data_IF_938704798970
#
_entry.id   IF_938704798970
#
_cell.length_a   1.000
_cell.length_b   1.000
_cell.length_c   1.000
_cell.angle_alpha   90.00
_cell.angle_beta   90.00
_cell.angle_gamma   90.00
#
_symmetry.space_group_name_H-M   'P 1'
#
loop_
_entity.id
_entity.type
_entity.pdbx_description
1 polymer ?
#
# COMPACT_ATOMS: atom_id res chain seq x y z
N UNK A 1 26.42 -2.76 4.77
CA UNK A 1 26.43 -2.68 3.83
C UNK A 1 25.80 -1.47 3.34
N UNK A 2 25.67 -0.23 2.56
CA UNK A 2 24.91 0.98 1.83
C UNK A 2 24.46 1.18 0.70
N UNK A 3 23.71 1.18 0.35
CA UNK A 3 23.31 1.38 -0.92
C UNK A 3 22.58 3.07 -0.62
N UNK A 4 22.83 3.42 -2.45
CA UNK A 4 22.99 5.45 -2.79
C UNK A 4 22.02 4.73 -3.54
N UNK A 5 20.52 5.24 -3.19
CA UNK A 5 19.06 5.58 -3.90
C UNK A 5 18.78 6.94 -4.06
N UNK A 6 18.46 6.96 -5.68
CA UNK A 6 18.33 8.21 -6.45
C UNK A 6 16.88 8.10 -6.00
N UNK A 7 16.47 9.64 -5.53
CA UNK A 7 15.30 10.23 -5.60
C UNK A 7 14.56 11.17 -6.60
N UNK A 8 13.64 11.31 -6.90
CA UNK A 8 13.06 12.70 -8.17
C UNK A 8 14.36 13.75 -7.20
N UNK A 9 14.03 14.71 -8.20
CA UNK A 9 14.98 15.95 -8.22
C UNK A 9 16.34 15.86 -7.82
N UNK A 10 16.79 14.28 -7.90
CA UNK A 10 18.86 14.17 -8.14
C UNK A 10 18.96 13.94 -6.38
N UNK A 11 18.13 14.13 -5.93
CA UNK A 11 18.68 13.45 -4.96
C UNK A 11 19.40 12.46 -4.45
N UNK A 12 20.26 12.35 -3.66
CA UNK A 12 21.08 11.01 -3.57
C UNK A 12 20.88 10.69 -1.92
N UNK A 13 19.91 9.36 -1.64
CA UNK A 13 19.66 8.88 -0.27
C UNK A 13 20.91 7.87 -0.23
N UNK A 14 21.71 8.12 1.64
CA UNK A 14 22.22 6.68 1.44
C UNK A 14 21.37 5.65 2.20
N UNK A 15 21.61 5.12 2.29
CA UNK A 15 20.45 3.79 2.93
C UNK A 15 21.14 2.33 2.93
N UNK A 16 20.71 1.46 4.67
CA UNK A 16 21.40 -0.20 4.41
C UNK A 16 20.51 -0.98 3.69
N UNK A 17 21.03 -2.39 3.61
CA UNK A 17 20.35 -3.18 2.81
C UNK A 17 19.04 -3.57 3.30
N UNK A 18 18.81 -3.65 4.80
CA UNK A 18 17.73 -3.86 5.89
C UNK A 18 16.97 -2.90 5.22
N UNK A 19 17.52 -0.90 5.80
CA UNK A 19 16.66 -0.13 5.72
C UNK A 19 15.92 -0.64 4.17
N UNK A 20 16.57 -0.35 3.25
CA UNK A 20 16.11 -0.79 1.47
C UNK A 20 15.32 -1.24 1.71
N UNK A 21 15.62 -3.20 2.32
CA UNK A 21 14.68 -3.77 2.16
C UNK A 21 12.98 -3.31 2.89
N UNK A 22 13.02 -2.52 3.68
CA UNK A 22 11.69 -2.38 4.37
C UNK A 22 10.60 -1.10 3.60
N UNK A 23 11.77 -0.17 3.07
CA UNK A 23 11.37 0.24 2.01
C UNK A 23 10.77 0.17 0.68
N UNK A 24 11.02 -0.71 -0.12
CA UNK A 24 10.76 -1.96 -0.93
C UNK A 24 9.40 -2.81 -0.66
N UNK A 25 9.54 -3.24 0.79
CA UNK A 25 8.07 -3.94 0.99
C UNK A 25 7.05 -3.00 1.39
N UNK A 26 7.10 -1.74 1.49
CA UNK A 26 6.35 -0.41 1.63
C UNK A 26 5.93 0.25 0.23
N UNK A 27 6.43 0.31 -0.56
CA UNK A 27 6.58 1.18 -1.86
C UNK A 27 6.67 0.27 -3.11
N UNK A 28 6.44 -0.86 -3.05
CA UNK A 28 6.70 -1.49 -4.10
C UNK A 28 6.02 -3.11 -3.42
N UNK A 29 6.11 -3.81 -3.06
CA UNK A 29 5.42 -5.05 -2.62
C UNK A 29 4.35 -5.26 -2.18
N UNK A 30 3.98 -3.79 -0.93
CA UNK A 30 2.51 -4.05 -0.93
C UNK A 30 1.42 -3.50 -1.19
N UNK A 31 1.86 -2.32 -2.21
CA UNK A 31 1.04 -2.15 -3.35
C UNK A 31 0.55 -3.21 -4.26
N UNK A 32 1.60 -3.84 -5.13
CA UNK A 32 1.06 -5.19 -5.58
C UNK A 32 0.34 -6.21 -4.93
N UNK A 33 0.46 -6.61 -3.51
CA UNK A 33 -0.19 -7.49 -2.42
C UNK A 33 -1.59 -6.93 -2.44
N UNK A 34 -1.66 -5.30 -1.80
CA UNK A 34 -2.92 -4.82 -2.22
C UNK A 34 -3.91 -4.97 -3.44
N UNK A 35 -3.27 -4.37 -4.34
CA UNK A 35 -3.54 -4.10 -6.02
C UNK A 35 -4.53 -5.90 -6.08
N UNK A 36 -3.67 -6.53 -6.04
CA UNK A 36 -3.83 -8.04 -6.52
C UNK A 36 -5.34 -8.57 -5.61
N UNK A 37 -5.23 -8.31 -4.16
CA UNK A 37 -6.10 -8.55 -3.48
C UNK A 37 -7.72 -7.83 -3.35
N UNK A 38 -7.38 -6.46 -4.04
CA UNK A 38 -8.21 -5.51 -4.40
C UNK A 38 -9.35 -5.83 -5.35
N UNK A 39 -8.77 -6.84 -6.71
CA UNK A 39 -9.71 -6.80 -7.40
C UNK A 39 -10.33 -8.30 -7.20
N UNK A 40 -9.78 -9.04 -6.56
CA UNK A 40 -10.82 -10.43 -5.84
C UNK A 40 -12.38 -9.59 -5.74
N UNK A 41 -12.56 -8.96 -5.36
CA UNK A 41 -14.27 -8.35 -5.22
C UNK A 41 -14.88 -8.79 -6.04
N UNK A 42 -16.00 -9.78 -5.28
CA UNK A 42 -17.27 -9.98 -6.56
C UNK A 42 -17.19 -8.75 -7.42
N UNK A 43 -17.27 -7.40 -6.78
CA UNK A 43 -17.71 -6.78 -7.70
C UNK A 43 -17.45 -6.12 -8.80
N UNK A 44 -15.50 -6.57 -8.96
CA UNK A 44 -14.64 -6.27 -9.78
C UNK A 44 -15.21 -6.89 -11.24
N UNK A 45 -15.82 -8.03 -11.23
CA UNK A 45 -17.19 -8.04 -12.82
C UNK A 45 -18.02 -7.46 -13.06
N UNK A 46 -18.69 -6.60 -12.19
CA UNK A 46 -19.51 -5.55 -12.16
C UNK A 46 -19.29 -4.20 -12.54
N UNK A 47 -18.24 -3.86 -12.39
CA UNK A 47 -18.09 -2.33 -12.21
C UNK A 47 -17.53 -2.01 -13.82
N UNK A 48 -18.13 -2.55 -14.69
CA UNK A 48 -18.55 -2.05 -16.26
C UNK A 48 -19.03 -0.71 -16.65
N UNK A 49 -19.03 0.44 -16.70
CA UNK A 49 -19.60 1.75 -16.65
C UNK A 49 -19.72 2.41 -15.26
N UNK A 50 -19.42 1.64 -14.05
CA UNK A 50 -18.91 2.84 -12.79
C UNK A 50 -17.37 2.94 -12.84
N UNK A 51 -16.46 2.19 -13.76
CA UNK A 51 -15.12 2.61 -13.10
C UNK A 51 -14.41 4.02 -13.37
N UNK A 52 -14.07 4.16 -12.09
CA UNK A 52 -13.63 5.52 -11.81
C UNK A 52 -11.94 5.79 -12.08
N UNK A 53 -10.83 7.00 -11.85
CA UNK A 53 -9.44 6.54 -11.48
C UNK A 53 -8.81 6.16 -10.47
N UNK A 54 -9.86 6.51 -9.31
CA UNK A 54 -9.21 5.31 -7.80
C UNK A 54 -9.53 4.22 -8.34
N UNK A 55 -10.38 3.65 -8.65
CA UNK A 55 -10.17 2.03 -9.18
C UNK A 55 -8.99 1.66 -10.10
N UNK A 56 -8.85 2.40 -11.10
CA UNK A 56 -7.79 1.83 -12.03
C UNK A 56 -6.53 2.14 -11.55
N UNK A 57 -6.40 2.75 -11.13
CA UNK A 57 -4.81 3.58 -9.93
C UNK A 57 -4.62 2.15 -8.83
N UNK A 58 -6.22 1.67 -7.88
CA UNK A 58 -5.37 0.83 -7.61
C UNK A 58 -4.98 -0.63 -8.28
N UNK A 59 -5.81 -0.93 -9.02
CA UNK A 59 -5.66 -2.56 -9.77
C UNK A 59 -4.45 -2.50 -10.91
N UNK A 60 -4.07 -1.49 -11.22
CA UNK A 60 -2.98 -0.92 -12.54
C UNK A 60 -2.00 -2.50 -12.54
N UNK A 61 -1.46 -2.51 -11.02
CA UNK A 61 -0.36 -3.90 -11.00
C UNK A 61 -1.07 -4.92 -10.57
N UNK A 62 -2.65 -5.03 -10.26
CA UNK A 62 -3.25 -6.67 -9.55
C UNK A 62 -2.59 -7.53 -11.25
N UNK A 63 -2.70 -7.05 -12.58
CA UNK A 63 -1.99 -8.05 -13.19
C UNK A 63 -0.57 -8.27 -13.39
N UNK A 64 -0.19 -9.42 -12.55
CA UNK A 64 1.30 -9.87 -12.29
C UNK A 64 2.02 -11.00 -12.80
N UNK A 65 2.97 -11.09 -13.00
CA UNK A 65 3.55 -12.61 -12.90
C UNK A 65 3.88 -13.11 -11.47
N UNK A 66 3.07 -14.57 -11.78
CA UNK A 66 3.13 -14.80 -10.10
C UNK A 66 3.99 -15.56 -9.54
N UNK A 67 4.98 -15.63 -10.95
CA UNK A 67 6.16 -16.93 -10.08
C UNK A 67 7.24 -15.95 -9.59
N UNK A 68 7.62 -14.95 -10.11
CA UNK A 68 8.45 -14.00 -10.03
C UNK A 68 8.12 -12.54 -8.48
N UNK A 69 6.91 -12.49 -8.51
CA UNK A 69 5.89 -12.08 -7.07
C UNK A 69 6.52 -12.61 -6.26
N UNK A 70 6.13 -14.08 -6.48
CA UNK A 70 5.63 -15.05 -5.37
C UNK A 70 7.69 -15.29 -5.07
N UNK A 71 8.42 -15.26 -5.55
CA UNK A 71 9.74 -15.36 -5.09
C UNK A 71 10.28 -14.04 -4.40
N UNK A 72 10.06 -12.45 -5.06
CA UNK A 72 10.56 -11.54 -4.59
C UNK A 72 9.88 -11.54 -2.85
N UNK A 73 8.54 -11.49 -2.90
CA UNK A 73 7.60 -11.72 -1.53
C UNK A 73 8.36 -12.75 -0.82
N UNK A 74 8.76 -13.67 -0.73
CA UNK A 74 9.11 -14.92 -0.02
C UNK A 74 10.74 -14.50 0.14
N UNK A 75 11.57 -14.08 -0.03
CA UNK A 75 12.92 -13.42 -0.12
C UNK A 75 12.61 -11.96 1.08
N UNK A 76 11.69 -11.50 1.32
CA UNK A 76 11.49 -10.38 1.50
C UNK A 76 10.53 -10.38 3.13
N UNK A 77 10.24 -11.36 3.33
CA UNK A 77 9.54 -12.22 4.17
C UNK A 77 8.52 -11.12 5.18
N UNK A 78 10.20 -10.57 6.11
CA UNK A 78 9.69 -10.35 7.36
C UNK A 78 9.23 -8.96 7.23
N UNK A 79 10.29 -7.75 6.25
CA UNK A 79 9.31 -6.75 6.12
C UNK A 79 7.92 -6.54 5.40
N UNK A 80 7.89 -7.37 4.51
CA UNK A 80 6.67 -7.32 3.88
C UNK A 80 5.05 -7.77 4.42
N UNK A 81 5.18 -8.78 5.27
CA UNK A 81 4.60 -9.35 6.19
C UNK A 81 3.98 -8.18 7.21
N UNK A 82 5.45 -7.26 7.80
CA UNK A 82 4.89 -6.52 8.82
C UNK A 82 4.08 -5.28 8.57
N UNK A 83 4.17 -5.30 6.58
CA UNK A 83 3.59 -3.92 6.41
C UNK A 83 2.31 -4.33 6.38
N UNK A 84 1.81 -5.71 5.53
CA UNK A 84 0.65 -6.48 5.45
C UNK A 84 0.06 -6.18 7.09
N UNK A 85 0.70 -7.09 7.96
CA UNK A 85 -0.54 -6.85 9.60
C UNK A 85 -0.56 -5.43 10.00
N UNK A 86 0.40 -4.31 9.46
CA UNK A 86 0.16 -3.03 9.86
C UNK A 86 -1.19 -2.76 8.76
N UNK A 87 -1.23 -2.15 7.95
CA UNK A 87 -2.32 -2.22 6.91
C UNK A 87 -3.80 -3.17 7.49
N UNK A 88 -3.91 -4.81 7.62
CA UNK A 88 -4.99 -4.75 8.02
C UNK A 88 -5.25 -4.20 9.31
N UNK A 89 -4.08 -3.92 10.35
CA UNK A 89 -4.58 -3.26 11.39
C UNK A 89 -5.71 -2.05 11.06
N UNK A 90 -5.00 -1.17 10.20
CA UNK A 90 -5.68 0.20 9.57
C UNK A 90 -7.01 -0.51 9.11
N UNK A 91 -7.44 -1.16 8.11
CA UNK A 91 -8.04 -1.51 7.51
C UNK A 91 -9.08 -1.82 8.49
N UNK A 92 -9.12 -2.46 9.22
CA UNK A 92 -9.82 -2.86 10.55
C UNK A 92 -10.74 -1.67 11.52
N UNK A 93 -10.30 -0.67 11.22
CA UNK A 93 -9.88 0.64 12.23
C UNK A 93 -11.47 1.42 11.27
N UNK A 94 -11.34 1.02 10.15
CA UNK A 94 -12.28 1.79 9.27
C UNK A 94 -13.34 1.19 9.01
N UNK A 95 -13.44 -0.29 9.19
CA UNK A 95 -14.42 -1.44 8.72
C UNK A 95 -15.13 -1.33 10.53
N UNK A 96 -14.46 -1.02 11.82
CA UNK A 96 -15.10 -1.21 13.05
C UNK A 96 -15.91 0.37 13.23
N UNK A 97 -15.43 1.46 12.59
CA UNK A 97 -16.28 2.78 12.45
C UNK A 97 -17.38 2.77 12.08
N UNK A 98 -17.35 1.98 10.71
CA UNK A 98 -18.71 1.57 9.79
C UNK A 98 -19.63 1.21 10.52
N UNK A 99 -19.11 -0.33 10.99
CA UNK A 99 -20.02 -0.95 11.61
C UNK A 99 -20.80 -0.44 12.61
N UNK A 100 -19.93 0.56 13.43
CA UNK A 100 -20.71 1.10 14.48
C UNK A 100 -21.35 2.24 14.47
N UNK A 101 -21.55 2.65 13.10
CA UNK A 101 -21.86 4.12 12.92
C UNK A 101 -21.00 5.10 13.22
N UNK A 102 -19.97 5.04 13.76
CA UNK A 102 -19.44 6.45 14.54
C UNK A 102 -18.65 6.72 12.97
N UNK A 103 -19.35 8.23 13.19
CA UNK A 103 -19.33 9.39 12.19
C UNK A 103 -17.30 10.43 12.69
N UNK A 104 -17.83 10.38 13.97
CA UNK A 104 -16.88 11.06 14.86
C UNK A 104 -15.32 10.33 14.27
N UNK A 105 -15.42 8.95 14.51
CA UNK A 105 -14.27 7.77 14.45
C UNK A 105 -13.69 7.85 13.27
N UNK A 106 -14.80 7.62 12.76
CA UNK A 106 -14.38 7.63 10.80
C UNK A 106 -13.69 8.86 10.25
N UNK A 107 -14.28 9.89 10.60
CA UNK A 107 -13.82 11.23 10.20
C UNK A 107 -12.48 11.28 10.92
N UNK A 108 -12.55 11.00 12.15
CA UNK A 108 -10.80 11.09 12.84
C UNK A 108 -9.79 10.20 11.96
N UNK A 109 -10.20 8.99 11.05
CA UNK A 109 -9.35 8.25 10.80
C UNK A 109 -9.02 9.05 9.42
N UNK A 110 -10.10 9.21 8.67
CA UNK A 110 -10.00 9.97 7.60
C UNK A 110 -8.78 11.38 7.52
N UNK A 111 -8.95 12.29 8.19
CA UNK A 111 -8.03 13.18 8.74
C UNK A 111 -7.13 12.83 8.73
N UNK A 112 -6.27 11.73 9.95
CA UNK A 112 -5.06 11.13 10.42
C UNK A 112 -4.28 10.80 8.84
N UNK A 113 -5.46 10.34 8.19
CA UNK A 113 -4.05 9.67 6.53
C UNK A 113 -4.03 10.96 6.22
N UNK A 114 -4.87 11.62 5.41
CA UNK A 114 -5.07 12.99 4.71
C UNK A 114 -3.77 14.00 5.47
N UNK A 115 -3.72 14.35 6.64
CA UNK A 115 -2.54 15.18 7.03
C UNK A 115 -1.09 14.55 7.13
N UNK A 116 -1.13 12.64 7.02
CA UNK A 116 -0.11 12.46 6.89
C UNK A 116 0.62 12.38 5.25
N UNK A 117 -0.46 12.47 4.75
CA UNK A 117 -0.05 12.39 3.45
C UNK A 117 0.07 13.57 2.75
N UNK A 118 0.03 14.58 3.25
CA UNK A 118 -0.04 16.62 3.32
C UNK A 118 1.25 16.20 3.64
N UNK A 119 1.59 16.01 4.94
CA UNK A 119 3.28 15.81 5.42
C UNK A 119 4.19 15.32 4.38
N UNK A 120 3.97 14.33 4.05
CA UNK A 120 4.57 13.27 3.19
C UNK A 120 5.06 14.52 1.61
N UNK A 121 3.96 14.48 1.40
CA UNK A 121 3.98 15.55 0.23
C UNK A 121 4.95 16.97 -0.34
N UNK A 122 5.17 17.16 1.52
CA UNK A 122 5.94 18.84 1.15
C UNK A 122 7.05 18.28 2.10
N UNK A 123 7.61 17.17 1.57
CA UNK A 123 9.35 16.28 2.21
C UNK A 123 10.28 17.10 0.89
#
# INVERSE_FOLDING_TARGET
>A
RELFLSLGFGKVVQTSPKNHDKMIAFTSQLAHVVSNAYIKSPEADQHVGYSAGSYKDLTRVAKLNEDMWTDLFLLNKGPLLSEIENLILHLSQYRDALEAEDAQGLKALLRDGRLRKEKIDNI
#
